data_IF_628639836467
#
_entry.id   IF_628639836467
#
_cell.length_a   1.000
_cell.length_b   1.000
_cell.length_c   1.000
_cell.angle_alpha   90.00
_cell.angle_beta   90.00
_cell.angle_gamma   90.00
#
_symmetry.space_group_name_H-M   'P 1'
#
loop_
_entity.id
_entity.type
_entity.pdbx_description
1 polymer ?
#
# COMPACT_ATOMS: atom_id res chain seq x y z
N UNK A 1 0.75 -17.83 1.35
CA UNK A 1 1.10 -18.70 1.18
C UNK A 1 1.90 -19.91 2.16
N UNK A 2 3.27 -19.37 1.93
CA UNK A 2 4.35 -19.93 3.13
C UNK A 2 3.81 -19.66 4.32
N UNK A 3 3.35 -19.13 4.65
CA UNK A 3 2.95 -18.85 6.37
C UNK A 3 1.97 -19.81 6.97
N UNK A 4 0.85 -19.77 5.92
CA UNK A 4 -0.46 -21.29 5.77
C UNK A 4 0.27 -22.37 6.07
N UNK A 5 1.18 -22.55 5.11
CA UNK A 5 1.43 -23.87 5.04
C UNK A 5 2.75 -24.35 6.05
N UNK A 6 3.00 -23.62 6.94
CA UNK A 6 3.86 -23.70 8.04
C UNK A 6 3.52 -23.63 9.47
N UNK A 7 1.48 -23.11 9.35
CA UNK A 7 1.12 -22.70 10.59
C UNK A 7 1.30 -21.45 11.21
N UNK A 8 2.33 -20.77 10.47
CA UNK A 8 2.54 -19.12 10.94
C UNK A 8 1.08 -18.33 10.78
N UNK A 9 0.51 -17.84 12.18
CA UNK A 9 0.19 -16.23 11.88
C UNK A 9 0.99 -15.53 12.85
N UNK A 10 0.92 -14.21 11.90
CA UNK A 10 1.49 -12.84 12.50
C UNK A 10 0.52 -12.64 13.73
N UNK A 11 1.26 -11.70 14.41
CA UNK A 11 0.31 -10.62 15.70
C UNK A 11 0.17 -9.56 15.21
N UNK A 12 0.70 -9.22 14.10
CA UNK A 12 0.44 -7.74 13.44
C UNK A 12 1.07 -7.23 12.31
N UNK A 13 0.24 -6.70 11.74
CA UNK A 13 0.80 -6.62 10.31
C UNK A 13 0.96 -5.23 9.49
N UNK A 14 1.92 -4.87 8.88
CA UNK A 14 2.23 -3.63 8.28
C UNK A 14 1.88 -3.68 6.84
N UNK A 15 1.68 -2.42 6.15
CA UNK A 15 1.33 -2.51 4.71
C UNK A 15 1.86 -1.25 4.28
N UNK A 16 2.43 -1.09 2.91
CA UNK A 16 2.80 0.19 2.18
C UNK A 16 1.82 -0.24 0.72
N UNK A 17 1.46 0.75 -0.16
CA UNK A 17 0.68 0.84 -1.43
C UNK A 17 -0.18 -0.54 -1.75
N UNK A 18 0.15 -1.49 -2.72
CA UNK A 18 -0.55 -2.76 -2.37
C UNK A 18 -0.29 -3.66 -1.59
N UNK A 19 0.63 -4.13 -0.57
CA UNK A 19 1.12 -4.21 0.71
C UNK A 19 -0.35 -3.90 2.04
N UNK A 20 -0.52 -2.48 1.79
CA UNK A 20 -1.72 -2.27 2.73
C UNK A 20 -3.01 -2.92 2.34
N UNK A 21 -3.26 -3.19 1.17
CA UNK A 21 -4.62 -3.68 0.46
C UNK A 21 -4.51 -5.33 0.71
N UNK A 22 -3.22 -5.88 0.79
CA UNK A 22 -3.16 -7.21 0.79
C UNK A 22 -3.05 -7.45 2.47
N UNK A 23 -2.47 -6.44 3.38
CA UNK A 23 -2.83 -6.69 5.11
C UNK A 23 -4.09 -6.16 5.24
N UNK A 24 -5.09 -5.33 4.87
CA UNK A 24 -6.27 -4.94 5.49
C UNK A 24 -6.96 -6.12 4.98
N UNK A 25 -6.71 -6.92 3.81
CA UNK A 25 -7.64 -7.95 3.40
C UNK A 25 -7.72 -9.54 4.39
N UNK A 26 -6.14 -9.29 5.05
CA UNK A 26 -5.73 -10.48 5.37
C UNK A 26 -6.47 -10.42 6.90
N UNK A 27 -5.99 -9.42 7.36
CA UNK A 27 -6.19 -8.73 8.66
C UNK A 27 -8.15 -8.96 9.15
N UNK A 28 -8.61 -8.92 7.98
CA UNK A 28 -10.39 -9.21 7.55
C UNK A 28 -10.78 -10.47 8.08
N UNK A 29 -9.42 -11.57 7.50
CA UNK A 29 -9.83 -12.66 7.87
C UNK A 29 -9.70 -13.96 6.41
N UNK A 30 -9.49 -12.67 5.10
CA UNK A 30 -9.36 -13.46 4.21
C UNK A 30 -7.90 -14.94 3.66
N UNK A 31 -8.50 -15.73 2.99
CA UNK A 31 -7.04 -16.73 3.20
C UNK A 31 -6.52 -16.11 2.03
N UNK A 32 -4.98 -16.43 1.88
CA UNK A 32 -4.31 -16.17 1.01
C UNK A 32 -4.85 -16.69 -0.41
N UNK A 33 -5.14 -17.51 -0.64
CA UNK A 33 -6.03 -18.31 -1.72
C UNK A 33 -7.16 -17.05 -2.52
N UNK A 34 -8.09 -17.03 -1.40
CA UNK A 34 -8.96 -15.71 -1.46
C UNK A 34 -8.73 -14.53 -2.20
N UNK A 35 -7.32 -13.92 -1.22
CA UNK A 35 -6.65 -12.67 -1.71
C UNK A 35 -6.28 -13.07 -3.28
N UNK A 36 -5.55 -14.08 -3.23
CA UNK A 36 -4.89 -14.36 -4.64
C UNK A 36 -5.46 -14.04 -5.74
N UNK A 37 -6.76 -14.77 -5.73
CA UNK A 37 -8.09 -14.71 -6.60
C UNK A 37 -8.41 -13.33 -6.54
N UNK A 38 -8.78 -12.59 -5.26
CA UNK A 38 -9.18 -11.36 -5.75
C UNK A 38 -8.25 -10.63 -6.88
N UNK A 39 -7.08 -10.49 -6.50
CA UNK A 39 -6.27 -9.86 -7.24
C UNK A 39 -6.13 -10.31 -8.64
N UNK A 40 -6.23 -11.63 -9.09
CA UNK A 40 -6.05 -12.24 -10.51
C UNK A 40 -7.06 -12.10 -11.53
N UNK A 41 -8.38 -11.63 -10.57
CA UNK A 41 -9.44 -11.66 -10.92
C UNK A 41 -10.00 -10.08 -11.48
N UNK A 42 -9.44 -9.44 -10.65
CA UNK A 42 -9.14 -7.91 -10.97
C UNK A 42 -7.66 -7.25 -12.22
N UNK A 43 -8.26 -6.51 -13.37
CA UNK A 43 -7.65 -5.85 -13.97
C UNK A 43 -7.02 -4.56 -13.06
N UNK A 44 -5.39 -4.37 -13.29
CA UNK A 44 -5.12 -2.96 -12.01
C UNK A 44 -5.63 -1.56 -12.78
N UNK A 45 -6.66 -1.72 -14.12
CA UNK A 45 -7.24 -0.79 -14.23
C UNK A 45 -8.82 -0.87 -13.45
N UNK A 46 -9.24 -1.65 -13.23
CA UNK A 46 -10.81 -1.76 -12.32
C UNK A 46 -10.37 -0.62 -11.14
N UNK A 47 -9.08 -0.60 -10.57
CA UNK A 47 -9.00 0.33 -9.27
C UNK A 47 -9.00 1.72 -9.93
N UNK A 48 -8.84 1.95 -11.00
CA UNK A 48 -8.92 3.53 -11.88
C UNK A 48 -9.63 3.66 -12.68
N UNK A 49 -10.34 4.77 -12.29
CA UNK A 49 -11.32 5.69 -12.53
C UNK A 49 -11.23 6.27 -13.95
N UNK A 50 -10.99 6.01 -15.04
CA UNK A 50 -10.57 6.90 -16.10
C UNK A 50 -11.38 8.07 -16.22
N UNK A 51 -11.41 9.05 -15.35
CA UNK A 51 -11.93 10.11 -15.69
C UNK A 51 -10.76 10.79 -16.38
N UNK A 52 -11.20 11.85 -17.39
CA UNK A 52 -10.09 12.56 -18.21
C UNK A 52 -10.07 13.67 -16.87
N UNK A 53 -8.56 13.49 -16.68
CA UNK A 53 -7.90 14.38 -15.87
C UNK A 53 -7.74 16.00 -16.58
N UNK A 54 -8.80 17.10 -16.20
CA UNK A 54 -8.51 18.26 -16.08
C UNK A 54 -7.52 19.18 -15.66
N UNK A 55 -6.85 18.35 -14.45
CA UNK A 55 -5.20 18.51 -14.10
C UNK A 55 -4.10 17.32 -14.09
N UNK A 56 -4.14 16.39 -15.09
CA UNK A 56 -3.43 15.62 -15.49
C UNK A 56 -2.72 14.40 -14.57
N UNK A 57 -4.09 14.27 -13.40
CA UNK A 57 -3.88 13.39 -12.64
C UNK A 57 -5.28 12.14 -12.20
N UNK A 58 -4.97 10.65 -12.63
CA UNK A 58 -6.19 9.65 -12.61
C UNK A 58 -6.24 9.69 -10.82
N UNK A 59 -7.57 9.20 -10.95
CA UNK A 59 -8.33 9.04 -10.02
C UNK A 59 -8.64 7.52 -9.12
N UNK A 60 -8.45 7.10 -7.99
CA UNK A 60 -8.21 5.66 -7.33
C UNK A 60 -9.50 5.60 -7.20
N UNK A 61 -10.97 6.00 -7.41
CA UNK A 61 -12.53 5.81 -7.03
C UNK A 61 -12.66 4.04 -7.05
N UNK A 62 -11.90 3.72 -8.14
CA UNK A 62 -12.09 2.49 -8.54
C UNK A 62 -11.10 1.74 -7.38
N UNK A 63 -10.29 1.98 -6.76
CA UNK A 63 -10.08 1.42 -5.23
C UNK A 63 -11.21 1.63 -4.14
N UNK A 64 -11.59 2.50 -4.40
CA UNK A 64 -12.99 2.81 -2.76
C UNK A 64 -13.74 2.64 -2.97
N UNK A 65 -14.06 1.24 -4.03
CA UNK A 65 -15.21 0.96 -4.40
C UNK A 65 -14.51 -1.24 -3.93
N UNK A 66 -13.21 -1.45 -4.25
CA UNK A 66 -12.72 -2.96 -3.71
C UNK A 66 -13.26 -3.15 -2.75
N UNK A 67 -12.79 -1.87 -0.99
CA UNK A 67 -12.91 -2.17 0.16
C UNK A 67 -14.21 -2.57 0.54
N UNK A 68 -15.42 -1.14 -0.39
CA UNK A 68 -16.74 -1.37 0.67
C UNK A 68 -17.43 -2.70 0.20
N UNK A 69 -17.03 -3.53 -0.65
CA UNK A 69 -18.01 -4.99 -0.92
C UNK A 69 -17.02 -6.19 -0.39
N UNK A 70 -15.73 -5.94 0.39
CA UNK A 70 -15.33 -6.83 0.79
C UNK A 70 -15.04 -6.49 2.30
N UNK A 71 -15.11 -5.73 3.03
CA UNK A 71 -14.66 -5.53 4.19
C UNK A 71 -15.80 -5.93 5.05
N UNK A 72 -15.49 -6.39 6.23
CA UNK A 72 -16.55 -6.89 7.09
C UNK A 72 -16.79 -5.90 8.41
N UNK A 73 -15.61 -4.94 8.29
CA UNK A 73 -15.79 -3.84 9.13
C UNK A 73 -15.06 -2.27 8.21
N UNK A 74 -15.43 -0.92 8.90
CA UNK A 74 -15.28 0.33 8.25
C UNK A 74 -13.56 1.04 8.79
N UNK A 75 -13.53 0.38 9.97
CA UNK A 75 -12.08 1.15 10.47
C UNK A 75 -11.29 0.43 10.69
N UNK A 76 -9.70 0.85 10.65
CA UNK A 76 -8.60 -0.39 10.89
C UNK A 76 -8.48 -0.57 12.25
N UNK A 77 -8.73 -0.08 13.39
CA UNK A 77 -8.89 -0.77 14.77
C UNK A 77 -10.16 -1.52 15.02
N UNK A 78 -10.90 -1.93 14.32
CA UNK A 78 -12.16 -3.19 14.23
C UNK A 78 -11.62 -4.15 13.37
N UNK A 79 -10.48 -4.18 12.69
CA UNK A 79 -9.51 -5.31 12.21
C UNK A 79 -9.52 -6.20 13.23
N UNK A 80 -9.16 -7.60 13.33
CA UNK A 80 -9.53 -8.87 13.85
C UNK A 80 -8.03 -8.87 14.27
N UNK A 81 -6.86 -8.64 13.00
CA UNK A 81 -5.58 -8.60 13.42
C UNK A 81 -5.07 -7.24 13.61
N UNK A 82 -4.21 -6.77 14.44
CA UNK A 82 -3.69 -5.42 14.76
C UNK A 82 -2.84 -4.93 13.11
N UNK A 83 -3.35 -4.04 12.72
CA UNK A 83 -3.20 -3.84 11.35
C UNK A 83 -2.34 -2.19 10.87
N UNK A 84 -1.24 -1.95 10.75
CA UNK A 84 -0.79 -0.78 10.22
C UNK A 84 -0.96 -0.18 8.61
N UNK A 85 -1.45 0.77 7.93
CA UNK A 85 -1.13 0.68 6.98
C UNK A 85 -0.67 2.43 7.12
N UNK A 86 0.91 2.33 5.40
CA UNK A 86 1.47 3.24 6.19
C UNK A 86 2.00 4.57 4.54
N UNK A 87 1.75 5.36 4.87
CA UNK A 87 2.01 6.35 3.94
C UNK A 87 3.26 7.82 3.94
N UNK A 88 3.53 8.79 2.78
CA UNK A 88 3.82 9.52 3.00
C UNK A 88 3.30 10.58 3.59
N UNK A 89 3.49 11.45 4.60
CA UNK A 89 2.73 12.83 4.42
C UNK A 89 3.71 13.63 3.13
N UNK A 90 2.48 13.89 2.44
CA UNK A 90 3.49 14.50 1.48
C UNK A 90 3.78 16.47 1.95
N UNK A 91 2.94 16.89 2.80
CA UNK A 91 3.31 18.38 2.98
C UNK A 91 4.12 18.29 3.84
N UNK A 92 4.68 17.90 4.09
CA UNK A 92 5.93 17.93 5.51
C UNK A 92 6.96 16.56 5.00
N UNK A 93 6.79 15.89 4.02
CA UNK A 93 7.71 14.91 3.53
C UNK A 93 8.62 14.05 4.57
N UNK A 94 6.80 13.51 5.74
CA UNK A 94 7.56 12.42 6.55
C UNK A 94 7.15 10.95 6.64
N UNK A 95 7.75 9.83 6.73
CA UNK A 95 6.67 8.63 6.28
C UNK A 95 5.41 8.83 7.92
N UNK A 96 4.23 8.06 7.54
CA UNK A 96 3.38 8.20 8.82
C UNK A 96 2.87 7.05 8.74
N UNK A 97 2.39 6.25 10.16
CA UNK A 97 1.55 4.98 9.99
C UNK A 97 0.53 5.33 10.53
N UNK A 98 -0.48 4.98 10.03
CA UNK A 98 -2.44 4.59 10.23
C UNK A 98 -2.60 3.50 11.09
N UNK A 99 -2.58 3.66 12.31
CA UNK A 99 -3.67 2.42 13.00
C UNK A 99 -4.91 2.48 13.60
N UNK A 100 -5.47 3.44 13.02
CA UNK A 100 -7.14 3.55 12.93
C UNK A 100 -7.37 4.73 11.87
N UNK A 101 -8.88 4.53 12.05
CA UNK A 101 -9.88 5.59 11.00
C UNK A 101 -10.26 4.72 10.17
N UNK A 102 -11.16 5.39 8.85
CA UNK A 102 -11.78 4.60 7.99
C UNK A 102 -10.65 3.94 6.85
N UNK A 103 -10.37 2.73 6.92
CA UNK A 103 -9.52 2.04 5.97
C UNK A 103 -10.27 2.25 4.38
N UNK A 104 -10.70 2.35 3.91
CA UNK A 104 -10.70 3.43 2.25
C UNK A 104 -9.74 4.76 2.29
N UNK A 105 -9.85 5.53 3.21
CA UNK A 105 -9.55 6.86 3.18
C UNK A 105 -7.61 6.35 3.13
N UNK A 106 -7.39 5.24 4.29
CA UNK A 106 -6.17 4.81 4.29
C UNK A 106 -5.36 3.78 3.40
N UNK A 107 -5.86 3.77 2.85
CA UNK A 107 -5.65 2.38 1.36
C UNK A 107 -5.43 3.33 0.75
N UNK A 108 -6.13 4.27 0.38
CA UNK A 108 -6.00 5.20 -0.72
C UNK A 108 -5.27 6.41 -1.03
N UNK A 109 -4.76 6.98 0.84
CA UNK A 109 -3.70 7.72 0.56
C UNK A 109 -2.15 6.72 0.61
N UNK A 110 -2.47 5.12 1.22
CA UNK A 110 -0.90 4.05 1.02
C UNK A 110 -0.63 3.63 -0.53
N UNK A 111 -1.52 3.97 -1.81
CA UNK A 111 -1.75 3.86 -2.98
C UNK A 111 -1.47 4.42 -3.68
N UNK A 112 -1.55 6.12 -3.34
CA UNK A 112 -1.59 7.15 -3.89
C UNK A 112 -0.12 7.82 -4.94
N UNK A 113 0.64 7.22 -6.18
CA UNK A 113 1.66 7.47 -6.28
C UNK A 113 1.71 8.71 -6.71
N UNK A 114 2.43 9.72 -7.14
CA UNK A 114 2.78 10.98 -7.31
C UNK A 114 2.65 10.68 -8.82
N UNK A 115 2.34 11.68 -9.36
CA UNK A 115 2.28 11.89 -10.98
C UNK A 115 0.83 10.86 -11.37
N UNK A 116 0.97 9.82 -11.26
CA UNK A 116 -0.06 9.19 -11.42
C UNK A 116 -1.55 9.64 -10.89
N UNK A 117 -1.45 9.66 -9.61
CA UNK A 117 -2.83 10.01 -9.13
C UNK A 117 -2.30 11.19 -7.85
N UNK A 118 -3.77 11.61 -8.11
CA UNK A 118 -3.65 12.55 -6.73
C UNK A 118 -3.10 11.98 -5.42
N UNK A 119 -2.38 13.32 -4.56
CA UNK A 119 -2.21 13.10 -3.09
C UNK A 119 -3.74 13.27 -2.65
N UNK A 120 -4.01 11.88 -1.59
CA UNK A 120 -5.47 11.65 -1.03
C UNK A 120 -4.91 12.57 0.33
N UNK A 121 -6.31 13.89 0.49
CA UNK A 121 -6.18 14.42 1.42
C UNK A 121 -7.37 14.12 2.80
N UNK A 122 -6.56 13.88 3.66
CA UNK A 122 -6.97 13.74 5.54
C UNK A 122 -7.35 14.33 6.26
N UNK A 123 -7.97 14.90 6.86
CA UNK A 123 -7.87 16.15 7.77
C UNK A 123 -7.24 17.57 7.59
N UNK A 124 -6.88 17.89 6.21
CA UNK A 124 -6.27 18.87 5.65
C UNK A 124 -5.36 18.46 5.49
N UNK A 125 -4.38 17.43 5.79
CA UNK A 125 -3.25 17.06 5.10
C UNK A 125 -3.25 16.54 3.74
N UNK A 126 -2.54 16.19 3.07
CA UNK A 126 -2.20 15.54 1.39
C UNK A 126 -1.27 14.25 1.71
N UNK A 127 -1.65 13.25 1.36
CA UNK A 127 -0.92 12.03 1.73
C UNK A 127 -0.86 11.45 0.17
N UNK A 128 0.48 10.08 0.20
CA UNK A 128 0.81 10.43 -0.90
C UNK A 128 1.16 8.34 -0.72
N UNK A 129 1.62 7.63 -1.68
CA UNK A 129 2.31 6.49 -1.27
C UNK A 129 3.42 6.48 -0.59
N UNK A 130 3.42 5.41 0.07
CA UNK A 130 4.10 5.49 1.43
C UNK A 130 5.78 5.01 0.95
N UNK A 131 5.77 4.23 -0.01
CA UNK A 131 7.19 4.43 -1.29
C UNK A 131 7.94 5.53 -1.39
N UNK A 132 7.06 6.77 -1.30
CA UNK A 132 8.19 7.87 -1.24
C UNK A 132 9.32 8.13 -0.51
N UNK A 133 8.79 7.93 0.63
CA UNK A 133 9.74 7.48 1.59
C UNK A 133 10.29 6.46 2.41
N UNK A 134 9.10 5.49 2.36
CA UNK A 134 9.60 4.09 3.81
C UNK A 134 8.87 3.18 2.72
N UNK A 135 9.41 2.57 1.55
CA UNK A 135 8.63 1.53 0.32
C UNK A 135 8.22 0.22 1.50
N UNK A 136 9.34 -0.77 2.68
CA UNK A 136 8.65 -1.31 3.55
C UNK A 136 8.62 -1.08 4.48
N UNK A 137 7.45 -1.26 5.31
CA UNK A 137 6.91 -0.85 6.56
C UNK A 137 7.33 -1.44 7.56
N UNK A 138 8.78 -2.31 8.15
CA UNK A 138 9.18 -2.72 8.95
C UNK A 138 9.26 -1.65 10.12
N UNK A 139 9.46 -0.31 9.82
CA UNK A 139 9.74 0.76 11.01
C UNK A 139 8.50 0.78 12.13
N UNK A 140 7.54 0.32 11.09
CA UNK A 140 6.32 0.67 11.38
C UNK A 140 6.11 -0.01 12.80
N UNK A 141 6.03 -1.23 12.84
CA UNK A 141 6.16 -2.12 13.49
C UNK A 141 7.27 -2.92 14.62
N UNK A 142 8.53 -2.37 13.99
CA UNK A 142 9.57 -3.15 14.63
C UNK A 142 10.03 -3.22 16.20
N UNK A 143 9.30 -1.75 17.00
CA UNK A 143 9.43 -1.73 18.37
C UNK A 143 8.22 -2.87 19.15
N UNK A 144 7.05 -3.32 17.77
CA UNK A 144 6.32 -4.23 18.80
C UNK A 144 6.66 -5.85 18.45
N UNK A 145 7.57 -5.81 18.06
CA UNK A 145 7.80 -7.59 17.31
C UNK A 145 9.34 -8.00 17.81
N UNK A 146 9.33 -9.46 18.24
CA UNK A 146 10.61 -10.25 18.86
C UNK A 146 11.00 -10.72 17.30
N UNK A 147 10.03 -10.65 16.56
CA UNK A 147 10.22 -11.48 15.07
C UNK A 147 9.81 -10.86 14.45
N UNK A 148 10.82 -10.13 13.67
CA UNK A 148 10.16 -9.20 12.36
C UNK A 148 10.17 -9.47 10.78
N UNK A 149 9.59 -10.40 10.24
CA UNK A 149 9.67 -10.81 9.04
C UNK A 149 9.01 -9.68 7.81
N UNK A 150 10.04 -9.15 6.86
CA UNK A 150 9.47 -8.21 5.93
C UNK A 150 9.50 -8.86 4.02
N UNK A 151 8.58 -8.55 3.58
CA UNK A 151 8.35 -9.04 2.30
C UNK A 151 8.29 -7.70 1.14
N UNK A 152 9.15 -8.08 0.78
CA UNK A 152 9.72 -6.96 -0.33
C UNK A 152 9.37 -7.59 -1.90
N UNK A 153 8.20 -7.11 -2.39
CA UNK A 153 7.77 -7.94 -4.07
C UNK A 153 8.70 -7.06 -4.95
N UNK A 154 9.16 -5.86 -4.88
CA UNK A 154 10.17 -5.12 -5.79
C UNK A 154 10.86 -5.53 -6.71
N UNK A 155 10.74 -6.21 -7.71
CA UNK A 155 11.94 -6.88 -8.17
C UNK A 155 12.84 -5.95 -8.74
N UNK A 156 14.34 -6.26 -9.09
CA UNK A 156 15.23 -5.22 -9.73
C UNK A 156 15.48 -5.85 -10.84
N UNK A 157 14.59 -5.15 -11.91
CA UNK A 157 14.95 -5.51 -13.27
C UNK A 157 15.13 -4.34 -14.14
N UNK A 158 16.01 -4.71 -14.84
CA UNK A 158 16.13 -3.91 -15.98
C UNK A 158 15.39 -3.64 -17.03
N UNK A 159 14.12 -2.62 -16.98
CA UNK A 159 12.95 -2.25 -17.95
C UNK A 159 13.81 -1.30 -19.11
N UNK A 160 13.58 -1.44 -20.02
CA UNK A 160 13.36 -0.57 -21.06
C UNK A 160 12.38 -0.05 -21.49
N UNK A 161 11.95 1.18 -21.12
CA UNK A 161 10.52 2.08 -21.38
C UNK A 161 11.21 2.87 -22.31
N UNK A 162 9.54 3.35 -23.10
CA UNK A 162 9.27 4.75 -23.91
C UNK A 162 9.48 5.98 -23.13
N UNK A 163 10.16 6.96 -23.31
CA UNK A 163 10.62 8.45 -22.70
C UNK A 163 9.69 8.98 -22.89
N UNK A 164 8.38 8.85 -22.19
CA UNK A 164 7.66 9.17 -22.15
C UNK A 164 7.32 10.26 -20.44
N UNK A 165 6.46 11.39 -20.89
CA UNK A 165 6.06 11.75 -19.38
C UNK A 165 5.94 10.73 -18.25
N UNK A 166 4.97 9.75 -18.49
CA UNK A 166 4.36 9.15 -17.55
C UNK A 166 5.20 8.10 -17.22
N UNK A 167 6.21 7.54 -18.20
CA UNK A 167 7.17 6.30 -18.02
C UNK A 167 8.39 6.05 -17.22
N UNK A 168 8.80 7.52 -17.85
CA UNK A 168 9.86 8.36 -17.24
C UNK A 168 9.60 8.43 -15.18
N UNK A 169 7.84 9.18 -15.14
CA UNK A 169 7.84 9.53 -13.53
C UNK A 169 7.69 7.90 -12.79
N UNK A 170 7.14 6.72 -13.75
CA UNK A 170 6.74 5.55 -13.14
C UNK A 170 8.43 5.26 -12.91
N UNK A 171 9.12 4.94 -14.04
CA UNK A 171 10.06 4.14 -13.48
C UNK A 171 11.29 5.43 -12.35
N UNK A 172 10.70 6.44 -12.25
CA UNK A 172 11.50 7.38 -10.89
C UNK A 172 10.72 7.06 -9.74
N UNK A 173 9.52 6.95 -9.61
CA UNK A 173 9.10 6.30 -8.07
C UNK A 173 9.34 4.64 -8.21
N UNK A 174 9.40 4.00 -9.15
CA UNK A 174 9.84 2.75 -8.87
C UNK A 174 11.16 2.76 -8.60
N UNK A 175 12.11 3.37 -9.07
CA UNK A 175 13.70 3.68 -8.35
C UNK A 175 13.19 4.16 -7.15
N UNK A 176 12.76 5.01 -6.53
CA UNK A 176 12.88 5.68 -5.58
C UNK A 176 12.24 4.17 -4.16
N UNK A 177 10.94 4.13 -4.41
CA UNK A 177 10.94 3.08 -3.83
C UNK A 177 11.64 1.66 -3.42
N UNK A 178 12.47 1.02 -4.46
CA UNK A 178 13.25 0.20 -4.12
C UNK A 178 14.23 0.72 -3.71
N UNK A 179 15.25 1.90 -3.16
CA UNK A 179 16.01 2.34 -2.25
C UNK A 179 15.70 2.78 -1.15
N UNK A 180 14.34 3.20 -0.78
CA UNK A 180 13.62 3.57 0.38
C UNK A 180 13.04 2.54 0.84
N UNK A 181 13.17 0.63 0.58
CA UNK A 181 13.07 0.12 1.20
C UNK A 181 13.99 -0.43 1.89
N UNK A 182 15.37 -0.15 1.64
CA UNK A 182 17.11 -0.74 2.16
C UNK A 182 17.38 -0.19 3.62
N UNK A 183 16.07 0.70 4.13
CA UNK A 183 17.00 1.23 5.65
C UNK A 183 15.90 -0.34 6.57
N UNK A 184 14.84 -0.37 5.86
CA UNK A 184 14.02 -1.47 6.81
C UNK A 184 14.22 -2.94 6.22
N UNK A 185 15.02 -3.40 5.44
CA UNK A 185 15.20 -4.46 5.21
C UNK A 185 16.45 -4.89 6.26
N UNK A 186 17.07 -3.77 7.00
CA UNK A 186 18.19 -4.12 7.91
C UNK A 186 17.04 -4.24 9.30
N UNK A 187 15.94 -4.01 9.50
CA UNK A 187 14.91 -4.10 10.67
C UNK A 187 14.67 -5.77 10.59
N UNK A 188 14.88 -6.54 9.37
CA UNK A 188 13.84 -7.45 9.61
C UNK A 188 15.34 -8.71 9.86
#
# INVERSE_FOLDING_TARGET
>A
KAFAEYGIKPDIISGVSAGSIVSVLYASGYSYQEILDKFKNSHFYDFITLGIPKDGFFKLDGLAKFPKENLPVKNIEELKLPTIVCATDFDHGVPVKFESGEIIDRVIASCSIPIIFRPHKINGINYVDGGVVRNLPAWAIRRQCDILIGANCQPIVNKSYKPTLLSVAQRSFDLLAKYNATPDMRLC
#
